data_IF_038362236988
#
_entry.id   IF_038362236988
#
_cell.length_a   1.000
_cell.length_b   1.000
_cell.length_c   1.000
_cell.angle_alpha   90.00
_cell.angle_beta   90.00
_cell.angle_gamma   90.00
#
_symmetry.space_group_name_H-M   'P 1'
#
loop_
_entity.id
_entity.type
_entity.pdbx_description
1 polymer ?
#
# COMPACT_ATOMS: atom_id res chain seq x y z
N UNK A 1 17.57 -19.25 -14.87
CA UNK A 1 17.44 -17.81 -14.48
C UNK A 1 16.77 -17.51 -15.83
N UNK A 2 15.97 -16.80 -15.78
CA UNK A 2 14.34 -16.63 -17.08
C UNK A 2 12.41 -17.19 -16.86
N UNK A 3 12.34 -16.24 -16.24
CA UNK A 3 10.08 -16.35 -16.20
C UNK A 3 9.96 -15.27 -15.64
N UNK A 4 11.08 -14.68 -14.83
CA UNK A 4 9.95 -13.44 -13.94
C UNK A 4 10.20 -12.17 -13.71
N UNK A 5 10.51 -12.07 -15.12
CA UNK A 5 10.32 -10.88 -16.23
C UNK A 5 8.89 -10.64 -16.83
N UNK A 6 7.96 -11.68 -16.03
CA UNK A 6 6.40 -11.31 -16.75
C UNK A 6 6.37 -10.27 -16.30
N UNK A 7 5.71 -9.25 -17.10
CA UNK A 7 5.25 -7.84 -17.58
C UNK A 7 4.12 -7.91 -16.31
N UNK A 8 3.53 -7.92 -14.69
CA UNK A 8 2.61 -7.80 -13.88
C UNK A 8 1.37 -6.95 -15.07
N UNK A 9 0.63 -7.61 -15.54
CA UNK A 9 -0.52 -7.08 -16.39
C UNK A 9 -1.04 -6.61 -14.91
N UNK A 10 -1.38 -5.28 -14.96
CA UNK A 10 -2.00 -4.61 -13.67
C UNK A 10 -3.08 -4.88 -13.88
N UNK A 11 -4.49 -5.54 -13.75
CA UNK A 11 -5.69 -5.98 -14.55
C UNK A 11 -6.47 -4.92 -14.11
N UNK A 12 -6.28 -3.89 -13.26
CA UNK A 12 -7.08 -3.10 -13.50
C UNK A 12 -6.50 -1.22 -13.64
N UNK A 13 -5.28 -1.55 -14.21
CA UNK A 13 -4.73 -0.29 -15.11
C UNK A 13 -4.89 -0.25 -16.55
N UNK A 14 -5.36 0.98 -16.88
CA UNK A 14 -5.62 1.39 -18.01
C UNK A 14 -4.33 1.92 -18.48
N UNK A 15 -3.63 1.97 -19.65
CA UNK A 15 -2.58 2.63 -20.05
C UNK A 15 -3.29 3.45 -21.24
N UNK A 16 -2.95 4.66 -21.09
CA UNK A 16 -3.56 5.46 -21.94
C UNK A 16 -1.91 6.05 -22.77
N UNK A 17 -1.59 5.54 -23.77
CA UNK A 17 -0.50 6.27 -24.44
C UNK A 17 -1.10 7.62 -25.02
N UNK A 18 0.05 8.47 -24.99
CA UNK A 18 -0.39 10.07 -25.25
C UNK A 18 -1.24 10.52 -26.33
N UNK A 19 -2.29 11.66 -25.59
CA UNK A 19 -3.26 11.38 -26.19
C UNK A 19 -4.61 11.23 -25.63
N UNK A 20 -4.90 11.84 -24.61
CA UNK A 20 -6.40 11.25 -23.40
C UNK A 20 -7.76 10.98 -24.88
N UNK A 21 -7.44 10.23 -25.54
CA UNK A 21 -9.16 9.87 -25.69
C UNK A 21 -10.26 9.85 -24.81
N UNK A 22 -11.05 11.25 -24.83
CA UNK A 22 -12.54 11.07 -23.62
C UNK A 22 -13.44 10.02 -23.65
N UNK A 23 -13.30 9.25 -25.28
CA UNK A 23 -14.35 8.39 -25.01
C UNK A 23 -13.65 6.77 -24.31
N UNK A 24 -12.18 6.84 -24.09
CA UNK A 24 -11.72 5.53 -23.27
C UNK A 24 -11.74 5.98 -21.92
N UNK A 25 -11.32 7.42 -21.36
CA UNK A 25 -11.61 7.52 -19.95
C UNK A 25 -12.83 7.40 -19.50
N UNK A 26 -13.64 7.36 -20.32
CA UNK A 26 -15.39 7.34 -19.84
C UNK A 26 -15.58 6.46 -19.05
N UNK A 27 -14.97 5.13 -20.40
CA UNK A 27 -15.38 3.73 -19.96
C UNK A 27 -14.14 2.95 -19.00
N UNK A 28 -12.93 3.89 -18.97
CA UNK A 28 -12.31 3.81 -17.44
C UNK A 28 -12.90 4.29 -16.10
N UNK A 29 -13.47 5.07 -16.48
CA UNK A 29 -13.98 6.13 -15.19
C UNK A 29 -15.27 4.53 -14.88
N UNK A 30 -16.08 4.36 -15.60
CA UNK A 30 -17.01 3.43 -15.23
C UNK A 30 -16.53 1.85 -14.82
N UNK A 31 -15.87 1.37 -15.45
CA UNK A 31 -14.94 -0.24 -14.63
C UNK A 31 -14.03 0.04 -13.61
N UNK A 32 -14.19 1.60 -12.98
CA UNK A 32 -13.27 1.96 -12.01
C UNK A 32 -11.82 1.77 -11.57
N UNK A 33 -11.19 1.29 -13.23
CA UNK A 33 -9.66 1.22 -13.20
C UNK A 33 -9.50 2.41 -12.83
N UNK A 34 -7.87 2.08 -12.79
CA UNK A 34 -6.94 2.93 -12.62
C UNK A 34 -6.34 3.29 -13.91
N UNK A 35 -6.33 4.69 -14.66
CA UNK A 35 -5.69 5.52 -15.58
C UNK A 35 -4.59 5.54 -15.43
N UNK A 36 -3.49 5.05 -15.93
CA UNK A 36 -1.62 5.32 -16.11
C UNK A 36 -1.52 5.93 -17.25
N UNK A 37 -0.77 6.84 -17.01
CA UNK A 37 0.22 8.13 -17.58
C UNK A 37 1.40 8.39 -17.52
N UNK A 38 2.18 9.14 -18.42
CA UNK A 38 3.39 9.71 -17.99
C UNK A 38 3.60 10.32 -16.74
N UNK A 39 2.41 10.94 -15.65
CA UNK A 39 2.37 11.73 -14.78
C UNK A 39 2.53 10.63 -13.37
N UNK A 40 2.05 8.97 -13.57
CA UNK A 40 2.06 8.35 -12.74
C UNK A 40 2.93 6.76 -12.78
N UNK A 41 3.28 7.14 -13.86
CA UNK A 41 4.18 5.89 -14.16
C UNK A 41 5.03 5.07 -12.93
N UNK A 42 5.81 6.26 -12.43
CA UNK A 42 6.93 5.99 -11.03
C UNK A 42 6.17 5.12 -10.01
N UNK A 43 4.90 5.82 -9.51
CA UNK A 43 4.11 5.43 -8.80
C UNK A 43 3.81 3.68 -9.20
N UNK A 44 3.22 3.53 -10.06
CA UNK A 44 3.17 2.22 -10.90
C UNK A 44 4.24 1.25 -10.76
N UNK A 45 5.84 1.83 -11.26
CA UNK A 45 6.66 0.64 -11.11
C UNK A 45 7.71 0.84 -10.05
N UNK A 46 7.25 1.38 -8.65
CA UNK A 46 7.38 1.53 -7.21
C UNK A 46 6.31 0.34 -6.70
N UNK A 47 5.09 0.23 -7.20
CA UNK A 47 4.04 -0.70 -6.91
C UNK A 47 4.43 -2.35 -7.56
N UNK A 48 4.95 -2.16 -8.75
CA UNK A 48 5.54 -3.37 -9.14
C UNK A 48 6.67 -3.90 -8.71
N UNK A 49 7.97 -3.32 -8.30
CA UNK A 49 8.99 -3.26 -7.50
C UNK A 49 8.91 -3.92 -5.94
N UNK A 50 7.47 -3.18 -5.23
CA UNK A 50 7.09 -4.33 -4.26
C UNK A 50 6.45 -5.67 -4.33
N UNK A 51 6.06 -6.03 -5.64
CA UNK A 51 5.33 -6.98 -5.95
C UNK A 51 6.57 -8.26 -5.78
N UNK A 52 8.03 -8.03 -6.50
CA UNK A 52 8.90 -8.61 -6.85
C UNK A 52 9.46 -9.29 -5.81
N UNK A 53 9.95 -10.50 -6.19
CA UNK A 53 11.24 -11.47 -4.75
C UNK A 53 11.79 -10.32 -4.54
N UNK A 54 12.18 -10.66 -3.23
CA UNK A 54 12.43 -9.71 -2.21
C UNK A 54 12.56 -8.10 -2.76
N UNK A 55 11.25 -7.30 -2.09
CA UNK A 55 10.65 -6.37 -2.47
C UNK A 55 11.50 -5.72 -1.37
N UNK A 56 11.66 -3.99 -1.80
CA UNK A 56 11.72 -3.04 -0.53
C UNK A 56 11.07 -3.23 0.58
N UNK A 57 11.47 -2.66 1.47
CA UNK A 57 11.14 -3.24 3.00
C UNK A 57 9.67 -1.53 3.36
N UNK A 58 9.70 -0.99 2.15
CA UNK A 58 8.64 0.22 2.32
C UNK A 58 7.95 1.29 1.63
N UNK A 59 7.34 1.00 0.52
CA UNK A 59 6.72 2.49 -0.14
C UNK A 59 6.12 3.09 0.36
N UNK A 60 6.21 4.93 0.04
CA UNK A 60 5.21 5.44 0.71
C UNK A 60 5.18 5.96 -0.99
N UNK A 61 3.65 6.78 -0.52
CA UNK A 61 2.97 7.12 -1.85
C UNK A 61 2.74 8.58 -1.28
N UNK A 62 3.41 9.68 -2.00
CA UNK A 62 3.08 11.40 -1.18
C UNK A 62 2.00 12.11 -2.79
N UNK A 63 1.38 12.68 -2.64
CA UNK A 63 0.49 13.56 -3.58
C UNK A 63 -0.59 14.02 -2.94
N UNK A 64 -1.10 15.03 -3.35
CA UNK A 64 -2.20 16.11 -3.22
C UNK A 64 -3.61 15.08 -3.35
N UNK A 65 -4.71 15.81 -2.38
CA UNK A 65 -5.79 14.83 -2.97
C UNK A 65 -6.71 14.83 -4.26
N UNK A 66 -6.95 13.54 -4.50
CA UNK A 66 -7.05 13.06 -5.90
C UNK A 66 -6.58 12.37 -6.40
N UNK A 67 -5.06 12.25 -6.73
CA UNK A 67 -4.15 11.69 -7.18
C UNK A 67 -3.86 10.65 -7.20
N UNK A 68 -5.39 9.87 -6.74
CA UNK A 68 -5.25 8.24 -6.65
C UNK A 68 -4.68 7.32 -5.60
N UNK A 69 -3.78 7.59 -4.84
CA UNK A 69 -3.07 7.04 -3.83
C UNK A 69 -3.64 5.79 -3.45
N UNK A 70 -4.89 6.17 -2.92
CA UNK A 70 -5.98 5.01 -2.06
C UNK A 70 -6.10 4.35 -3.28
N UNK A 71 -6.58 4.35 -4.30
CA UNK A 71 -6.63 3.60 -5.35
C UNK A 71 -5.18 2.73 -5.66
N UNK A 72 -4.16 3.51 -6.06
CA UNK A 72 -3.01 2.17 -6.10
C UNK A 72 -2.39 1.77 -5.15
N UNK A 73 -2.86 2.17 -3.66
CA UNK A 73 -3.02 1.22 -2.51
C UNK A 73 -3.47 -0.20 -2.57
N UNK A 74 -4.72 0.23 -2.88
CA UNK A 74 -5.92 -1.00 -3.12
C UNK A 74 -5.10 -2.06 -4.40
N UNK A 75 -4.73 -1.49 -5.64
CA UNK A 75 -3.71 -2.34 -6.59
C UNK A 75 -3.09 -2.96 -5.60
N UNK A 76 -2.03 -1.90 -5.03
CA UNK A 76 -1.25 -3.20 -4.43
C UNK A 76 -1.31 -4.40 -3.44
N UNK A 77 -2.73 -4.08 -2.66
CA UNK A 77 -3.05 -5.18 -1.64
C UNK A 77 -3.54 -6.39 -2.84
N UNK A 78 -4.04 -6.06 -3.73
CA UNK A 78 -4.40 -7.05 -4.54
C UNK A 78 -3.39 -8.20 -5.74
N UNK A 79 -2.68 -7.34 -5.96
CA UNK A 79 -1.35 -8.03 -6.76
C UNK A 79 -0.55 -8.70 -5.74
N UNK A 80 -0.59 -8.09 -4.44
CA UNK A 80 0.08 -8.67 -3.54
C UNK A 80 -0.67 -10.61 -3.20
N UNK A 81 -2.15 -10.56 -2.77
CA UNK A 81 -2.67 -11.68 -2.56
C UNK A 81 -2.97 -12.24 -3.93
N UNK A 82 -2.51 -12.14 -5.22
CA UNK A 82 -2.69 -12.97 -6.60
C UNK A 82 -1.37 -13.61 -6.48
N UNK A 83 -0.50 -12.72 -6.37
CA UNK A 83 1.12 -13.15 -6.71
C UNK A 83 1.56 -14.41 -4.96
N UNK A 84 1.14 -14.18 -4.39
CA UNK A 84 1.65 -14.82 -2.57
C UNK A 84 0.24 -15.03 -2.42
N UNK A 85 -0.95 -16.32 -3.14
CA UNK A 85 -1.53 -16.89 -2.09
C UNK A 85 -1.51 -17.18 -0.58
N UNK A 86 -2.48 -16.87 0.01
CA UNK A 86 -1.93 -17.25 1.27
C UNK A 86 -1.45 -16.31 2.12
N UNK A 87 -0.80 -15.05 1.86
CA UNK A 87 -0.16 -14.30 2.82
C UNK A 87 -1.28 -13.66 3.97
N UNK A 88 -0.87 -12.85 4.47
CA UNK A 88 -1.70 -11.84 5.13
C UNK A 88 -1.33 -10.49 5.18
N UNK A 89 -2.78 -9.92 4.51
CA UNK A 89 -2.45 -8.51 4.02
C UNK A 89 -3.47 -7.56 4.96
N UNK A 90 -2.63 -6.59 5.56
CA UNK A 90 -3.55 -5.71 6.20
C UNK A 90 -3.76 -4.48 5.49
N UNK A 91 -4.72 -3.68 5.80
CA UNK A 91 -5.13 -2.40 5.15
C UNK A 91 -5.88 -1.64 5.71
N UNK A 92 -5.51 -0.55 6.47
CA UNK A 92 -6.33 0.36 7.08
C UNK A 92 -6.17 2.08 7.31
N UNK A 93 -6.84 3.14 7.32
CA UNK A 93 -6.73 3.99 7.47
C UNK A 93 -5.95 4.71 9.13
N UNK A 94 -4.94 5.26 8.84
CA UNK A 94 -4.06 5.42 9.76
C UNK A 94 -4.37 6.02 10.93
N UNK A 95 -5.60 6.10 10.90
CA UNK A 95 -6.53 7.21 12.04
C UNK A 95 -6.67 5.88 12.96
N UNK A 96 -7.28 4.57 12.44
CA UNK A 96 -7.33 3.49 13.16
C UNK A 96 -6.32 2.30 13.72
N UNK A 97 -5.22 2.51 12.88
CA UNK A 97 -3.84 2.27 13.58
C UNK A 97 -4.03 3.30 15.37
N UNK A 98 -3.72 4.63 14.64
CA UNK A 98 -4.02 5.33 15.80
C UNK A 98 -4.80 5.05 17.16
N UNK A 99 -6.07 4.93 17.05
CA UNK A 99 -6.97 4.06 17.83
C UNK A 99 -6.80 3.23 18.39
N UNK A 100 -6.18 2.35 17.53
CA UNK A 100 -5.70 0.64 18.45
C UNK A 100 -4.63 1.40 19.17
N UNK A 101 -3.51 1.93 18.81
CA UNK A 101 -2.42 2.43 20.07
C UNK A 101 -2.87 2.93 21.22
N UNK A 102 -3.94 3.98 20.97
CA UNK A 102 -4.66 4.83 22.20
C UNK A 102 -5.26 4.15 23.03
N UNK A 103 -5.73 2.97 22.23
CA UNK A 103 -6.78 2.06 23.64
C UNK A 103 -6.14 0.93 24.15
N UNK A 104 -4.62 0.81 23.58
CA UNK A 104 -3.54 -0.18 23.72
C UNK A 104 -3.14 0.59 25.17
N UNK A 105 -2.63 1.71 24.89
CA UNK A 105 -1.94 2.31 26.54
C UNK A 105 -2.98 2.88 27.64
N UNK A 106 -4.39 2.77 27.11
CA UNK A 106 -5.41 3.10 28.24
C UNK A 106 -5.90 2.32 28.81
N UNK A 107 -5.85 0.98 28.15
CA UNK A 107 -6.22 -0.55 28.63
C UNK A 107 -5.15 -1.18 29.76
N UNK A 108 -4.31 -0.76 30.12
CA UNK A 108 -3.26 -1.30 30.94
C UNK A 108 -3.25 -2.94 30.75
N UNK A 109 -4.04 -3.62 30.12
CA UNK A 109 -4.06 -4.97 29.35
C UNK A 109 -3.16 -4.82 28.99
N UNK A 110 -1.45 -5.73 28.66
CA UNK A 110 -0.47 -6.23 28.62
C UNK A 110 -0.61 -6.10 26.75
N UNK A 111 -0.11 -5.79 26.05
CA UNK A 111 0.31 -5.53 24.78
C UNK A 111 -0.47 -6.60 23.74
N UNK A 112 -0.51 -8.12 24.22
CA UNK A 112 -1.46 -8.96 23.61
C UNK A 112 -2.18 -8.94 22.75
N UNK A 113 -2.92 -7.40 22.59
CA UNK A 113 -3.82 -7.23 21.24
C UNK A 113 -2.19 -6.06 20.43
N UNK A 114 -1.49 -6.54 19.83
CA UNK A 114 -0.49 -6.49 18.80
C UNK A 114 -1.90 -6.75 18.11
N UNK A 115 -2.43 -6.29 17.15
CA UNK A 115 -3.34 -6.80 15.88
C UNK A 115 -2.29 -7.37 15.19
N UNK A 116 -2.23 -8.20 14.35
CA UNK A 116 -0.81 -8.83 13.84
C UNK A 116 -0.19 -8.56 12.85
N UNK A 117 0.00 -7.25 12.83
CA UNK A 117 0.57 -6.32 11.88
C UNK A 117 2.15 -6.69 11.59
N UNK A 118 2.82 -7.16 13.23
CA UNK A 118 4.16 -7.86 13.13
C UNK A 118 4.03 -9.16 12.17
N UNK A 119 3.26 -9.78 12.05
CA UNK A 119 2.63 -10.85 11.95
C UNK A 119 2.67 -11.27 10.06
N UNK A 120 1.89 -10.06 9.78
CA UNK A 120 1.17 -9.81 8.53
C UNK A 120 2.31 -9.58 7.73
N UNK A 121 2.13 -10.28 6.06
CA UNK A 121 2.95 -10.43 4.85
C UNK A 121 3.64 -8.52 4.27
N UNK A 122 2.16 -8.13 4.26
CA UNK A 122 1.90 -6.17 3.31
C UNK A 122 1.20 -5.76 4.77
N UNK A 123 1.59 -4.75 5.42
CA UNK A 123 1.03 -3.97 5.82
C UNK A 123 0.85 -2.74 5.04
N UNK A 124 -0.48 -2.08 4.54
CA UNK A 124 -0.88 -0.93 4.07
C UNK A 124 -1.95 0.19 5.24
N UNK A 125 -1.08 1.11 5.45
CA UNK A 125 -1.59 2.54 5.82
C UNK A 125 -2.37 3.50 4.70
N UNK A 126 -3.25 3.73 4.82
CA UNK A 126 -3.84 4.99 4.02
C UNK A 126 -3.76 6.02 5.17
N UNK A 127 -3.60 7.41 4.32
CA UNK A 127 -4.08 8.67 5.23
C UNK A 127 -3.39 8.86 6.15
N UNK A 128 -1.63 8.61 6.21
CA UNK A 128 -0.65 8.83 7.32
C UNK A 128 -1.04 10.31 8.17
N UNK A 129 -1.18 11.56 7.42
CA UNK A 129 -1.65 12.33 7.62
C UNK A 129 -2.28 12.54 9.26
N UNK A 130 -3.06 11.54 9.19
CA UNK A 130 -3.88 11.51 10.76
C UNK A 130 -3.29 11.45 11.53
N UNK A 131 -1.76 11.04 11.27
CA UNK A 131 -0.61 10.83 12.82
C UNK A 131 -0.31 11.76 12.92
N UNK A 132 -0.33 12.69 12.38
CA UNK A 132 0.19 14.45 12.50
C UNK A 132 -0.48 14.23 14.24
N UNK A 133 0.71 15.36 14.86
CA UNK A 133 0.28 15.36 16.52
C UNK A 133 0.00 14.60 17.41
N UNK A 134 0.64 13.30 16.73
CA UNK A 134 0.82 12.16 17.83
C UNK A 134 2.25 11.38 18.08
N UNK A 135 3.15 12.04 18.82
CA UNK A 135 4.47 11.39 18.68
C UNK A 135 4.28 9.94 18.73
N UNK A 136 3.70 9.42 19.91
CA UNK A 136 3.80 7.98 20.39
C UNK A 136 3.39 7.05 19.47
N UNK A 137 2.20 7.01 18.71
CA UNK A 137 1.92 6.58 17.34
C UNK A 137 3.11 6.65 16.20
N UNK A 138 4.00 7.50 15.91
CA UNK A 138 4.96 8.21 14.94
C UNK A 138 5.72 7.18 15.34
N UNK A 139 6.27 7.03 16.01
CA UNK A 139 8.06 6.28 17.19
C UNK A 139 7.40 4.61 16.94
N UNK A 140 6.03 4.53 17.10
CA UNK A 140 5.54 3.13 16.44
C UNK A 140 5.99 2.62 15.05
N UNK A 141 5.08 4.00 14.56
CA UNK A 141 4.76 3.15 13.23
C UNK A 141 6.79 3.06 12.53
N UNK A 142 7.74 4.04 12.85
CA UNK A 142 9.08 3.74 12.93
C UNK A 142 9.82 2.45 13.21
N UNK A 143 9.26 1.90 14.28
CA UNK A 143 9.65 0.96 14.79
C UNK A 143 9.30 -0.44 13.89
N UNK A 144 7.75 -0.08 13.68
CA UNK A 144 7.38 -1.57 12.64
C UNK A 144 8.19 -1.25 11.11
N UNK A 145 8.49 -0.01 10.44
CA UNK A 145 9.49 0.07 9.33
C UNK A 145 10.78 -0.40 9.57
N UNK A 146 11.41 -0.15 10.89
CA UNK A 146 12.67 -0.93 11.19
C UNK A 146 12.69 -2.37 10.97
N UNK A 147 11.80 -2.58 11.61
CA UNK A 147 11.22 -4.17 12.05
C UNK A 147 10.85 -5.33 10.24
N UNK A 148 10.54 -4.21 9.23
CA UNK A 148 10.17 -4.47 7.89
C UNK A 148 11.41 -4.56 7.37
N UNK A 149 12.38 -3.65 7.38
CA UNK A 149 13.68 -3.45 6.18
C UNK A 149 14.60 -4.44 7.13
N UNK A 150 14.80 -4.75 8.34
CA UNK A 150 15.65 -6.73 8.71
C UNK A 150 15.31 -7.92 8.33
N UNK A 151 14.00 -7.97 7.49
CA UNK A 151 13.20 -9.08 7.14
C UNK A 151 12.85 -9.85 8.21
N UNK A 152 12.02 -10.27 7.80
CA UNK A 152 11.15 -11.20 8.91
C UNK A 152 12.26 -12.07 9.41
N UNK A 153 12.71 -12.68 10.31
CA UNK A 153 13.91 -13.84 10.71
C UNK A 153 13.30 -14.79 10.00
#
# INVERSE_FOLDING_TARGET
MDAIAARIFLPEVIFLPGESNPDRLDDSLRTGCFVAGEENWLALAAIQRMVEPHPPGCLTLFGPPGSGKTHLLGVLCRLWKEIWPGCSVISLPASEYRQAFVEAITSRHTLTSRRSWEDADLVVLDDLQFLAGYPAAQEELVALLHAAERGKP
#
